data_IF_336203433018
#
_entry.id   IF_336203433018
#
_cell.length_a   1.000
_cell.length_b   1.000
_cell.length_c   1.000
_cell.angle_alpha   90.00
_cell.angle_beta   90.00
_cell.angle_gamma   90.00
#
_symmetry.space_group_name_H-M   'P 1'
#
loop_
_entity.id
_entity.type
_entity.pdbx_description
1 polymer ?
#
# COMPACT_ATOMS: atom_id res chain seq x y z
N UNK A 1 0.01 -10.28 -15.58
CA UNK A 1 0.80 -8.85 -16.06
C UNK A 1 1.83 -9.61 -16.12
N UNK A 2 3.22 -9.61 -15.18
CA UNK A 2 4.55 -9.99 -15.81
C UNK A 2 4.81 -11.44 -16.68
N UNK A 3 3.95 -12.10 -16.82
CA UNK A 3 3.98 -13.45 -17.38
C UNK A 3 3.36 -13.29 -19.23
N UNK A 4 2.65 -12.50 -19.05
CA UNK A 4 1.58 -12.15 -20.06
C UNK A 4 2.86 -11.17 -21.32
N UNK A 5 2.99 -9.69 -20.49
CA UNK A 5 4.12 -8.96 -20.72
C UNK A 5 5.54 -9.48 -21.29
N UNK A 6 5.81 -10.50 -20.65
CA UNK A 6 6.91 -11.08 -20.84
C UNK A 6 7.08 -12.57 -22.06
N UNK A 7 5.63 -12.55 -22.56
CA UNK A 7 5.08 -13.21 -23.49
C UNK A 7 5.22 -12.50 -25.20
N UNK A 8 4.38 -11.28 -24.73
CA UNK A 8 4.37 -10.38 -25.73
C UNK A 8 5.77 -9.81 -26.04
N UNK A 9 7.25 -10.03 -25.65
CA UNK A 9 7.98 -9.81 -26.15
C UNK A 9 8.75 -10.80 -27.17
N UNK A 10 8.34 -11.76 -26.80
CA UNK A 10 8.33 -13.31 -27.56
C UNK A 10 7.39 -13.16 -29.10
N UNK A 11 5.95 -12.71 -28.93
CA UNK A 11 4.69 -13.34 -29.68
C UNK A 11 5.11 -12.04 -30.98
N UNK A 12 5.25 -10.40 -30.20
CA UNK A 12 5.22 -9.19 -30.76
C UNK A 12 7.20 -8.50 -31.01
N UNK A 13 7.42 -8.67 -30.17
CA UNK A 13 8.98 -7.86 -30.49
C UNK A 13 9.03 -7.25 -29.43
N UNK A 14 8.18 -6.64 -28.89
CA UNK A 14 8.24 -5.99 -27.65
C UNK A 14 7.47 -5.81 -26.40
N UNK A 15 7.82 -5.75 -25.34
CA UNK A 15 6.68 -5.06 -24.18
C UNK A 15 5.52 -4.72 -23.82
N UNK A 16 4.48 -5.60 -24.37
CA UNK A 16 3.32 -4.57 -23.68
C UNK A 16 2.39 -4.92 -22.80
N UNK A 17 2.72 -3.96 -22.61
CA UNK A 17 2.24 -4.06 -20.54
C UNK A 17 0.71 -3.35 -20.22
N UNK A 18 0.36 -2.89 -21.25
CA UNK A 18 -1.00 -2.05 -21.10
C UNK A 18 -1.99 -3.58 -21.88
N UNK A 19 -2.85 -3.99 -21.02
CA UNK A 19 -3.86 -5.16 -21.18
C UNK A 19 -4.69 -4.82 -22.46
N UNK A 20 -4.83 -3.71 -22.48
CA UNK A 20 -6.16 -2.92 -23.71
C UNK A 20 -5.00 -2.83 -25.00
N UNK A 21 -4.42 -2.30 -24.94
CA UNK A 21 -3.47 -2.12 -26.41
C UNK A 21 -2.96 -3.74 -26.43
N UNK A 22 -2.81 -4.49 -25.67
CA UNK A 22 -2.69 -6.16 -26.25
C UNK A 22 -3.35 -6.99 -26.81
N UNK A 23 -4.47 -6.81 -25.85
CA UNK A 23 -6.33 -7.38 -26.83
C UNK A 23 -6.43 -6.66 -28.30
N UNK A 24 -6.09 -5.29 -28.15
CA UNK A 24 -6.24 -4.83 -29.08
C UNK A 24 -5.42 -5.20 -30.78
N UNK A 25 -4.43 -5.84 -30.38
CA UNK A 25 -3.64 -6.67 -31.74
C UNK A 25 -4.06 -8.22 -32.05
N UNK A 26 -5.04 -8.75 -31.23
CA UNK A 26 -5.80 -9.97 -32.13
C UNK A 26 -6.48 -9.31 -33.28
N UNK A 27 -6.56 -10.31 -34.49
CA UNK A 27 -6.75 -9.97 -35.59
C UNK A 27 -8.58 -10.23 -35.53
N UNK A 28 -8.88 -11.26 -34.86
CA UNK A 28 -10.24 -11.23 -34.57
C UNK A 28 -11.17 -10.14 -34.14
N UNK A 29 -12.07 -9.76 -34.53
CA UNK A 29 -13.14 -8.89 -33.86
C UNK A 29 -14.18 -9.01 -32.79
N UNK A 30 -13.82 -10.71 -33.00
CA UNK A 30 -15.17 -11.35 -32.06
C UNK A 30 -13.94 -11.71 -30.71
N UNK A 31 -12.96 -11.95 -30.62
CA UNK A 31 -11.80 -12.39 -29.61
C UNK A 31 -11.82 -10.88 -29.19
N UNK A 32 -11.38 -9.68 -29.79
CA UNK A 32 -11.21 -8.96 -28.99
C UNK A 32 -12.45 -8.45 -28.71
N UNK A 33 -13.70 -8.49 -28.50
CA UNK A 33 -14.87 -7.91 -28.12
C UNK A 33 -15.11 -8.87 -26.46
N UNK A 34 -14.75 -10.29 -26.83
CA UNK A 34 -14.86 -11.29 -25.54
C UNK A 34 -13.80 -11.05 -24.49
N UNK A 35 -12.89 -10.59 -25.03
CA UNK A 35 -11.90 -10.45 -23.96
C UNK A 35 -11.67 -8.87 -23.47
N UNK A 36 -12.52 -7.91 -24.22
CA UNK A 36 -12.95 -6.80 -23.65
C UNK A 36 -13.86 -6.51 -22.48
N UNK A 37 -14.73 -7.78 -22.60
CA UNK A 37 -15.71 -7.82 -22.09
C UNK A 37 -15.12 -8.94 -20.41
N UNK A 38 -14.47 -9.81 -20.94
CA UNK A 38 -13.49 -10.21 -19.92
C UNK A 38 -12.56 -9.68 -19.02
N UNK A 39 -11.59 -8.31 -19.64
CA UNK A 39 -11.07 -7.29 -19.29
C UNK A 39 -11.99 -7.05 -18.15
N UNK A 40 -13.10 -6.28 -18.57
CA UNK A 40 -13.83 -5.56 -18.19
C UNK A 40 -14.49 -5.77 -16.90
N UNK A 41 -14.90 -7.33 -16.76
CA UNK A 41 -15.03 -7.92 -15.44
C UNK A 41 -14.09 -7.76 -13.96
N UNK A 42 -13.24 -8.40 -14.79
CA UNK A 42 -11.72 -8.79 -13.85
C UNK A 42 -11.34 -7.48 -13.31
N UNK A 43 -11.43 -6.39 -14.04
CA UNK A 43 -11.23 -5.09 -13.44
C UNK A 43 -11.69 -4.82 -12.37
N UNK A 44 -13.43 -5.54 -12.72
CA UNK A 44 -14.16 -4.68 -11.60
C UNK A 44 -14.65 -5.42 -11.04
N UNK A 45 -14.34 -6.89 -10.73
CA UNK A 45 -14.30 -7.79 -9.57
C UNK A 45 -13.33 -7.71 -8.79
N UNK A 46 -12.21 -7.40 -9.25
CA UNK A 46 -10.92 -7.53 -8.68
C UNK A 46 -10.74 -5.89 -7.87
N UNK A 47 -11.32 -4.76 -8.29
CA UNK A 47 -11.42 -3.42 -7.86
C UNK A 47 -12.30 -3.58 -6.34
N UNK A 48 -13.40 -4.28 -6.36
CA UNK A 48 -14.38 -3.89 -5.64
C UNK A 48 -14.06 -4.46 -4.57
N UNK A 49 -13.13 -6.10 -4.62
CA UNK A 49 -12.66 -7.01 -3.18
C UNK A 49 -11.12 -6.18 -2.71
N UNK A 50 -10.86 -5.30 -3.92
CA UNK A 50 -9.34 -5.12 -3.06
C UNK A 50 -9.04 -3.93 -2.66
N UNK A 51 -10.14 -2.72 -3.42
CA UNK A 51 -9.80 -1.35 -3.11
C UNK A 51 -10.78 -0.59 -2.32
N UNK A 52 -11.86 -1.25 -2.61
CA UNK A 52 -13.48 -0.62 -2.23
C UNK A 52 -13.41 -1.23 -0.69
N UNK A 53 -13.53 -2.20 -0.44
CA UNK A 53 -13.79 -3.00 1.11
C UNK A 53 -13.11 -2.31 2.04
N UNK A 54 -11.56 -2.07 2.03
CA UNK A 54 -10.86 -2.09 2.97
C UNK A 54 -11.20 -0.54 3.84
N UNK A 55 -11.23 0.90 2.74
CA UNK A 55 -11.55 1.72 3.03
C UNK A 55 -12.70 1.89 3.27
N UNK A 56 -14.09 1.38 3.00
CA UNK A 56 -15.10 1.16 3.52
C UNK A 56 -15.53 0.94 4.67
N UNK A 57 -14.55 -0.07 4.68
CA UNK A 57 -14.96 -0.67 6.73
C UNK A 57 -13.88 0.66 7.57
N UNK A 58 -13.07 0.76 6.82
CA UNK A 58 -12.06 2.32 7.71
C UNK A 58 -13.28 3.42 8.17
N UNK A 59 -13.53 3.61 6.92
CA UNK A 59 -14.74 4.95 7.03
C UNK A 59 -16.16 4.64 7.63
N UNK A 60 -16.76 3.19 7.50
CA UNK A 60 -18.05 3.22 8.81
C UNK A 60 -17.57 2.90 9.74
N UNK A 61 -16.27 2.90 10.77
CA UNK A 61 -15.77 2.41 11.61
C UNK A 61 -15.41 4.08 12.34
N UNK A 62 -15.30 4.86 11.37
CA UNK A 62 -14.98 6.42 12.26
C UNK A 62 -16.22 6.63 12.77
N UNK A 63 -17.64 6.25 12.45
CA UNK A 63 -18.93 6.34 13.44
C UNK A 63 -19.77 5.67 12.60
N UNK A 64 -19.84 4.47 13.41
CA UNK A 64 -20.45 3.42 13.21
C UNK A 64 -22.38 3.34 13.44
N UNK A 65 -22.85 4.69 14.10
CA UNK A 65 -24.16 4.40 14.10
C UNK A 65 -23.90 5.50 13.20
N UNK A 66 -23.63 5.79 12.18
CA UNK A 66 -24.13 7.07 11.07
C UNK A 66 -23.71 6.33 10.14
N UNK A 67 -22.89 5.21 9.61
CA UNK A 67 -22.26 5.15 8.06
C UNK A 67 -21.90 3.76 8.26
N UNK A 68 -23.53 3.20 7.71
CA UNK A 68 -23.38 1.70 7.33
C UNK A 68 -21.75 1.70 5.87
N UNK A 69 -21.67 0.35 6.27
CA UNK A 69 -20.51 -0.35 5.48
C UNK A 69 -21.03 0.07 3.63
N UNK A 70 -22.24 0.37 3.21
CA UNK A 70 -22.42 0.47 1.74
C UNK A 70 -22.65 2.17 1.54
N UNK A 71 -22.94 3.10 2.47
CA UNK A 71 -22.32 4.46 2.36
C UNK A 71 -20.64 5.05 2.48
N UNK A 72 -20.06 3.92 3.43
CA UNK A 72 -18.68 3.74 3.25
C UNK A 72 -18.09 3.51 1.87
N UNK A 73 -18.82 2.61 0.94
CA UNK A 73 -18.09 2.10 0.16
C UNK A 73 -18.68 3.58 -1.16
N UNK A 74 -20.07 3.81 -0.90
CA UNK A 74 -19.92 4.86 -1.71
C UNK A 74 -19.09 6.25 -1.77
N UNK A 75 -18.88 6.81 -0.27
CA UNK A 75 -17.65 7.43 -0.25
C UNK A 75 -16.55 7.43 -0.40
N UNK A 76 -15.66 6.20 -0.47
CA UNK A 76 -14.86 5.85 -1.43
C UNK A 76 -14.78 5.79 -2.67
N UNK A 77 -15.88 5.37 -3.11
CA UNK A 77 -16.00 5.27 -5.03
C UNK A 77 -15.78 6.83 -5.35
N UNK A 78 -16.46 8.09 -4.83
CA UNK A 78 -16.23 8.94 -5.02
C UNK A 78 -15.17 9.52 -4.50
N UNK A 79 -14.43 9.54 -3.20
CA UNK A 79 -12.90 10.16 -3.02
C UNK A 79 -11.85 9.38 -4.22
N UNK A 80 -12.17 7.69 -4.61
CA UNK A 80 -11.26 7.56 -5.38
C UNK A 80 -11.60 8.14 -6.78
N UNK A 81 -12.47 9.03 -7.29
CA UNK A 81 -12.66 9.64 -8.49
C UNK A 81 -12.06 11.10 -8.16
N UNK A 82 -11.74 11.82 -7.34
CA UNK A 82 -11.89 12.81 -6.95
C UNK A 82 -10.46 13.11 -6.22
N UNK A 83 -9.39 12.04 -6.52
CA UNK A 83 -7.93 12.05 -6.36
C UNK A 83 -7.42 11.92 -7.44
N UNK A 84 -8.49 11.85 -8.74
CA UNK A 84 -7.55 11.84 -10.00
C UNK A 84 -6.78 11.02 -10.58
N UNK A 85 -6.85 9.49 -10.26
CA UNK A 85 -5.85 9.10 -10.47
C UNK A 85 -5.58 8.53 -11.47
N UNK A 86 -5.95 8.81 -12.54
CA UNK A 86 -5.43 9.32 -14.28
C UNK A 86 -4.19 10.29 -14.19
N UNK A 87 -4.12 11.38 -13.45
CA UNK A 87 -2.60 11.96 -13.54
C UNK A 87 -1.60 11.54 -12.78
N UNK A 88 -1.82 10.78 -12.08
CA UNK A 88 -0.94 9.59 -10.90
C UNK A 88 -0.48 8.76 -12.37
N UNK A 89 -1.26 7.94 -13.17
CA UNK A 89 -0.98 7.23 -14.24
C UNK A 89 -0.72 7.57 -15.17
N UNK A 90 -0.57 9.29 -15.57
CA UNK A 90 -0.20 9.24 -16.72
C UNK A 90 1.82 9.77 -16.52
N UNK A 91 1.92 9.68 -15.59
CA UNK A 91 3.76 9.58 -15.80
C UNK A 91 3.90 8.29 -14.82
N UNK A 92 3.93 7.13 -15.35
CA UNK A 92 5.05 5.88 -14.93
C UNK A 92 5.56 5.49 -14.21
N UNK A 93 7.08 6.51 -14.12
CA UNK A 93 7.62 6.52 -13.52
C UNK A 93 7.95 7.41 -12.28
N UNK A 94 7.64 8.33 -12.21
CA UNK A 94 7.30 9.13 -11.36
C UNK A 94 5.63 8.16 -10.73
N UNK A 95 4.91 7.47 -11.14
CA UNK A 95 4.03 6.74 -10.65
C UNK A 95 4.79 5.40 -9.04
N UNK A 96 5.50 4.71 -10.07
CA UNK A 96 6.49 3.71 -9.47
C UNK A 96 6.98 4.09 -8.53
N UNK A 97 8.29 5.10 -9.13
CA UNK A 97 9.84 5.15 -8.35
C UNK A 97 9.50 6.56 -7.16
N UNK A 98 8.34 7.33 -7.52
CA UNK A 98 7.85 8.59 -6.15
C UNK A 98 6.95 8.43 -5.67
N UNK A 99 5.54 7.75 -6.12
CA UNK A 99 4.79 7.80 -5.05
C UNK A 99 4.54 6.05 -4.57
N UNK A 100 4.67 5.19 -5.10
CA UNK A 100 4.43 3.60 -4.72
C UNK A 100 5.78 3.05 -3.62
N UNK A 101 6.90 3.77 -3.83
CA UNK A 101 8.30 3.90 -3.10
C UNK A 101 7.51 4.34 -1.67
N UNK A 102 7.53 5.59 -1.64
CA UNK A 102 7.38 6.59 -1.01
C UNK A 102 6.08 5.82 0.29
N UNK A 103 4.83 5.44 -0.44
CA UNK A 103 3.90 4.91 0.26
C UNK A 103 4.30 3.66 0.82
N UNK A 104 4.92 2.88 0.12
CA UNK A 104 5.23 1.93 0.30
C UNK A 104 6.27 1.64 1.72
N UNK A 105 6.88 2.83 2.07
CA UNK A 105 7.61 2.66 3.13
C UNK A 105 6.98 3.11 4.50
N UNK A 106 5.80 3.82 4.15
CA UNK A 106 5.05 3.86 5.23
C UNK A 106 4.10 2.50 5.79
N UNK A 107 3.59 1.97 4.86
CA UNK A 107 3.14 0.38 5.06
C UNK A 107 4.19 -0.30 5.33
N UNK A 108 4.82 -0.55 5.16
CA UNK A 108 6.39 -1.27 5.91
C UNK A 108 6.23 -1.28 7.40
N UNK A 109 6.67 0.22 7.32
CA UNK A 109 6.52 0.70 8.97
C UNK A 109 5.23 0.14 9.88
N UNK A 110 4.08 0.60 9.09
CA UNK A 110 2.80 -0.03 10.24
C UNK A 110 2.66 -1.76 10.22
N UNK A 111 2.97 -2.57 8.81
CA UNK A 111 2.96 -3.74 8.98
C UNK A 111 3.30 -4.07 10.08
N UNK A 112 5.01 -3.39 10.46
CA UNK A 112 6.43 -4.06 11.49
C UNK A 112 6.06 -4.16 12.61
N UNK A 113 5.49 -3.06 12.93
CA UNK A 113 4.48 -2.70 14.49
C UNK A 113 3.72 -3.66 14.80
N UNK A 114 2.31 -3.80 13.57
CA UNK A 114 1.45 -4.49 13.72
C UNK A 114 1.53 -6.17 14.02
N UNK A 115 2.85 -6.36 13.10
CA UNK A 115 2.77 -8.16 13.16
C UNK A 115 4.06 -8.33 14.19
N UNK A 116 4.73 -7.40 14.66
CA UNK A 116 5.33 -7.64 16.32
C UNK A 116 4.81 -7.55 17.23
N UNK A 117 3.57 -6.46 17.44
CA UNK A 117 2.62 -6.56 18.41
C UNK A 117 1.18 -7.79 18.17
N UNK A 118 1.09 -8.34 17.17
CA UNK A 118 0.11 -9.52 17.29
C UNK A 118 0.95 -10.64 17.83
N UNK A 119 1.99 -10.92 16.64
CA UNK A 119 2.39 -12.43 16.91
C UNK A 119 3.47 -12.54 18.06
N UNK A 120 4.34 -11.60 18.72
CA UNK A 120 5.47 -11.47 19.70
C UNK A 120 5.15 -11.39 20.84
N UNK A 121 4.20 -9.93 20.89
CA UNK A 121 3.89 -9.38 22.32
C UNK A 121 3.04 -10.26 22.74
N UNK A 122 1.86 -10.44 22.04
CA UNK A 122 0.42 -10.96 22.22
C UNK A 122 0.57 -12.09 22.17
N UNK A 123 1.17 -12.66 21.32
CA UNK A 123 1.83 -14.07 20.85
C UNK A 123 -0.23 -14.96 20.55
N UNK A 124 -0.68 -14.06 19.78
CA UNK A 124 -1.43 -14.46 18.74
C UNK A 124 -3.05 -14.19 19.66
N UNK A 125 -2.84 -13.92 21.21
CA UNK A 125 -4.04 -13.69 21.69
C UNK A 125 -4.73 -11.77 21.96
N UNK A 126 -6.12 -12.27 21.40
CA UNK A 126 -6.08 -10.58 21.48
C UNK A 126 -8.26 -10.59 22.24
N UNK A 127 -8.15 -10.22 22.77
CA UNK A 127 -9.75 -9.98 23.82
C UNK A 127 -10.91 -9.57 22.80
N UNK A 128 -11.43 -9.98 22.24
CA UNK A 128 -12.47 -9.54 21.00
C UNK A 128 -13.39 -8.74 21.64
N UNK A 129 -14.10 -8.82 22.61
CA UNK A 129 -15.02 -8.19 23.60
C UNK A 129 -14.01 -6.65 24.21
N UNK A 130 -12.91 -6.63 24.15
CA UNK A 130 -12.48 -5.96 24.79
C UNK A 130 -12.33 -4.52 23.21
N UNK A 131 -11.85 -4.95 22.51
CA UNK A 131 -11.62 -4.05 21.03
C UNK A 131 -12.75 -3.67 21.20
N UNK A 132 -13.75 -3.78 21.17
CA UNK A 132 -15.26 -2.88 20.76
C UNK A 132 -15.41 -2.07 22.17
N UNK A 133 -15.21 -1.76 23.00
CA UNK A 133 -15.00 -1.12 23.94
C UNK A 133 -14.22 -0.14 23.95
N UNK A 134 -15.06 1.58 24.01
CA UNK A 134 -14.54 2.68 24.60
C UNK A 134 -13.53 2.47 25.43
N UNK A 135 -13.80 2.06 27.03
CA UNK A 135 -12.57 2.17 27.57
C UNK A 135 -12.32 0.78 28.03
N UNK A 136 -11.80 -0.24 26.67
CA UNK A 136 -11.65 -1.02 26.69
C UNK A 136 -9.86 -1.20 27.39
N UNK A 137 -9.17 -2.27 27.27
CA UNK A 137 -7.70 -2.47 27.81
C UNK A 137 -6.99 -1.65 26.26
N UNK A 138 -7.48 -2.16 25.43
CA UNK A 138 -6.99 -1.18 24.01
C UNK A 138 -7.13 0.43 23.54
N UNK A 139 -7.78 1.21 24.93
CA UNK A 139 -8.01 1.82 24.55
C UNK A 139 -7.03 3.42 24.37
N UNK A 140 -6.98 4.26 23.60
CA UNK A 140 -6.02 5.50 23.61
C UNK A 140 -5.34 5.06 22.30
N UNK A 141 -3.95 5.76 22.28
CA UNK A 141 -3.14 5.75 21.76
C UNK A 141 -1.77 5.12 22.48
N UNK A 142 -0.74 3.99 20.80
CA UNK A 142 0.05 3.00 21.92
C UNK A 142 1.30 4.43 20.92
N UNK A 143 1.65 5.19 22.54
CA UNK A 143 2.67 6.11 22.21
C UNK A 143 4.22 4.82 21.45
N UNK A 144 4.48 4.23 21.77
CA UNK A 144 5.95 3.21 21.25
C UNK A 144 5.52 2.80 20.45
N UNK A 145 4.32 2.18 19.50
CA UNK A 145 3.79 1.93 18.38
C UNK A 145 4.20 3.22 17.06
N UNK A 146 3.59 4.36 17.36
CA UNK A 146 4.24 5.59 16.96
C UNK A 146 5.71 5.83 16.82
N UNK A 147 6.23 6.13 18.11
CA UNK A 147 7.75 6.40 18.29
C UNK A 147 8.36 4.61 17.23
N UNK A 148 8.37 3.78 16.92
CA UNK A 148 8.61 3.21 16.28
C UNK A 148 8.33 3.14 15.18
N UNK A 149 6.71 3.29 14.44
CA UNK A 149 6.57 3.78 12.89
C UNK A 149 7.34 5.24 12.31
N UNK A 150 7.57 5.96 12.87
CA UNK A 150 8.31 7.91 13.09
C UNK A 150 9.76 7.34 12.72
N UNK A 151 9.93 6.58 13.99
CA UNK A 151 11.68 6.69 13.39
C UNK A 151 12.02 5.41 12.92
N UNK A 152 11.43 4.54 12.17
CA UNK A 152 11.56 3.72 11.07
C UNK A 152 11.57 4.11 9.67
N UNK A 153 11.12 5.52 9.70
CA UNK A 153 11.27 6.07 8.32
C UNK A 153 12.86 7.22 8.39
N UNK A 154 13.51 7.40 9.68
CA UNK A 154 14.09 8.04 9.29
C UNK A 154 15.34 7.43 8.07
N UNK A 155 15.69 6.10 8.13
CA UNK A 155 16.93 5.52 7.10
C UNK A 155 16.48 6.05 5.66
N UNK A 156 15.12 6.19 5.87
CA UNK A 156 14.76 5.84 4.03
C UNK A 156 14.18 7.56 3.70
N UNK A 157 14.57 8.10 4.67
CA UNK A 157 14.21 10.04 4.45
C UNK A 157 15.07 10.38 3.49
N UNK A 158 16.43 10.10 3.41
CA UNK A 158 17.47 10.79 2.83
C UNK A 158 17.36 10.61 1.07
N UNK A 159 16.93 9.33 1.00
CA UNK A 159 16.71 8.96 -0.55
C UNK A 159 15.17 9.25 -1.22
N UNK A 160 13.81 9.71 -0.48
CA UNK A 160 12.48 10.09 -0.55
C UNK A 160 13.24 10.94 -0.78
N UNK A 161 13.52 12.07 -0.46
CA UNK A 161 14.09 13.46 -0.30
C UNK A 161 14.59 13.63 -1.71
N UNK A 162 15.45 12.86 -1.82
CA UNK A 162 15.99 12.93 -3.48
C UNK A 162 15.06 12.75 -4.54
N UNK A 163 14.13 11.43 -4.44
CA UNK A 163 13.17 11.54 -5.42
C UNK A 163 12.31 12.46 -5.47
N UNK A 164 12.00 13.14 -4.38
CA UNK A 164 11.11 13.96 -4.70
C UNK A 164 12.13 15.37 -5.20
N UNK A 165 13.14 15.51 -5.60
CA UNK A 165 14.27 16.88 -5.96
C UNK A 165 13.84 17.60 -5.00
N UNK A 166 13.97 17.39 -3.34
CA UNK A 166 14.36 19.00 -2.61
C UNK A 166 15.76 18.33 -1.85
N UNK A 167 16.13 18.05 -2.55
CA UNK A 167 17.99 17.27 -2.30
C UNK A 167 18.64 16.93 -3.83
N UNK A 168 19.62 17.70 -4.22
CA UNK A 168 20.22 16.81 -5.20
C UNK A 168 20.55 15.37 -4.80
N UNK A 169 20.64 14.37 -5.71
CA UNK A 169 20.80 12.97 -5.55
C UNK A 169 22.13 13.01 -5.62
N UNK A 170 23.13 13.68 -6.25
CA UNK A 170 24.23 13.37 -5.82
C UNK A 170 24.85 13.87 -4.63
N UNK A 171 24.46 14.26 -3.76
CA UNK A 171 24.81 14.68 -2.67
C UNK A 171 24.10 13.80 -1.09
N UNK A 172 24.06 12.37 -1.13
CA UNK A 172 23.35 11.57 -0.46
C UNK A 172 23.84 10.24 -0.94
N UNK A 173 24.66 10.14 -2.43
CA UNK A 173 25.48 8.73 -2.64
C UNK A 173 24.59 7.56 -2.89
N UNK A 174 24.99 6.36 -3.02
CA UNK A 174 24.49 5.58 -3.83
C UNK A 174 23.69 4.61 -2.77
N UNK A 175 24.27 4.60 -1.56
CA UNK A 175 23.65 3.78 -0.30
C UNK A 175 22.37 4.40 0.44
N UNK A 176 22.25 5.77 0.46
CA UNK A 176 20.66 5.75 0.38
C UNK A 176 19.74 5.56 -0.59
N UNK A 177 20.20 5.53 -1.57
CA UNK A 177 19.02 5.37 -2.98
C UNK A 177 18.98 4.11 -2.71
N UNK A 178 19.66 2.99 -2.55
CA UNK A 178 19.15 1.80 -2.39
C UNK A 178 18.59 1.54 -1.15
N UNK A 179 18.83 2.15 -0.42
CA UNK A 179 17.87 2.12 1.00
C UNK A 179 16.61 2.30 0.96
N UNK A 180 16.26 3.36 0.29
CA UNK A 180 15.09 3.87 -0.70
C UNK A 180 14.77 2.99 -1.45
N UNK A 181 15.17 2.38 -2.36
CA UNK A 181 14.45 1.36 -3.39
C UNK A 181 14.00 -0.27 -2.66
N UNK A 182 14.62 -0.50 -1.51
CA UNK A 182 13.62 -1.17 -0.39
C UNK A 182 12.92 -0.79 0.91
N UNK A 183 12.68 0.23 0.72
CA UNK A 183 11.91 1.00 1.97
C UNK A 183 10.89 0.60 2.55
N UNK A 184 10.24 -0.56 1.51
CA UNK A 184 9.67 -1.38 2.29
C UNK A 184 9.67 -2.20 3.56
N UNK A 185 11.27 -3.04 3.05
CA UNK A 185 11.55 -4.11 3.74
C UNK A 185 12.21 -3.29 4.62
N UNK A 186 13.01 -2.27 5.08
CA UNK A 186 14.00 -1.43 5.53
C UNK A 186 12.94 -1.04 7.09
N UNK A 187 11.91 -0.32 6.67
CA UNK A 187 11.15 0.50 7.44
C UNK A 187 10.24 -0.65 8.28
N UNK A 188 9.64 -1.91 7.67
CA UNK A 188 9.35 -3.27 8.54
C UNK A 188 10.24 -3.73 9.51
N UNK A 189 11.38 -3.56 9.37
CA UNK A 189 12.28 -4.56 9.89
C UNK A 189 12.68 -4.04 10.97
N UNK A 190 12.79 -2.25 10.87
CA UNK A 190 13.49 -1.31 11.92
C UNK A 190 12.59 -1.25 12.59
N UNK A 191 10.88 -0.91 11.91
CA UNK A 191 9.56 -0.65 12.94
C UNK A 191 9.41 -1.75 13.57
N UNK A 192 9.45 -3.05 13.15
CA UNK A 192 9.22 -4.23 14.44
C UNK A 192 10.42 -4.33 15.14
N UNK A 193 12.11 -3.96 14.75
CA UNK A 193 12.69 -4.32 15.99
C UNK A 193 12.38 -3.29 16.99
N UNK A 194 12.47 -1.58 16.71
CA UNK A 194 12.35 -0.60 17.65
C UNK A 194 10.78 -0.70 18.28
N UNK A 195 9.85 -1.42 17.75
CA UNK A 195 8.80 -1.80 18.45
C UNK A 195 8.67 -2.66 19.78
N UNK A 196 9.43 -3.89 19.09
CA UNK A 196 9.74 -4.79 20.13
C UNK A 196 10.82 -4.38 21.33
N UNK A 197 11.83 -4.06 20.97
CA UNK A 197 12.96 -3.17 21.70
C UNK A 197 11.94 -2.31 22.70
N UNK A 198 11.40 -1.21 22.40
CA UNK A 198 10.52 -0.70 23.40
C UNK A 198 9.07 -0.76 24.26
N UNK A 199 8.83 -2.07 23.61
CA UNK A 199 7.93 -2.67 24.76
C UNK A 199 8.65 -3.58 25.43
N UNK A 200 10.02 -4.36 25.57
CA UNK A 200 10.31 -4.61 26.47
C UNK A 200 11.16 -4.16 27.83
N UNK A 201 12.41 -3.03 27.31
CA UNK A 201 12.71 -1.93 28.18
C UNK A 201 11.80 -1.08 29.27
N UNK A 202 10.52 -0.96 28.55
CA UNK A 202 9.57 -0.13 29.55
C UNK A 202 8.65 -1.11 30.05
N UNK A 203 8.49 -2.06 29.89
CA UNK A 203 8.03 -3.03 30.96
C UNK A 203 8.56 -3.76 32.02
N UNK A 204 9.57 -2.62 32.11
CA UNK A 204 9.94 -2.70 34.02
C UNK A 204 8.95 -1.46 34.53
#
# INVERSE_FOLDING_TARGET
GIAVTSATVIIFGEPIWDPVVLLGKFESPWVVALSMIGLTIATLSTNIAANVVAPANSIANIMPSKISFRLGGYITGVIGILIFPWKLLADPHGYIFVWLIAYSALLGALAGVMICDYYIIRKTELDLAQLFKVDGIYKGWNGRAWIAFGASLLPVLPGFLATVYLIPAESIGGFWMEVYSYAWFVTFFVSFALYWGLVRVLRK
#
